data_IF_724474629714
#
_entry.id   IF_724474629714
#
_cell.length_a   1.000
_cell.length_b   1.000
_cell.length_c   1.000
_cell.angle_alpha   90.00
_cell.angle_beta   90.00
_cell.angle_gamma   90.00
#
_symmetry.space_group_name_H-M   'P 1'
#
loop_
_entity.id
_entity.type
_entity.pdbx_description
1 polymer ?
#
# COMPACT_ATOMS: atom_id res chain seq x y z
N UNK A 1 -13.73 10.19 -18.43
CA UNK A 1 -12.73 10.60 -17.13
C UNK A 1 -11.99 9.70 -17.03
N UNK A 2 -10.90 10.64 -17.42
CA UNK A 2 -9.09 10.22 -17.38
C UNK A 2 -8.89 8.76 -16.06
N UNK A 3 -8.27 7.35 -16.42
CA UNK A 3 -7.74 6.34 -15.62
C UNK A 3 -7.08 6.79 -14.85
N UNK A 4 -7.72 6.28 -13.23
CA UNK A 4 -6.94 7.26 -12.11
C UNK A 4 -5.86 5.83 -12.01
N UNK A 5 -4.69 6.42 -11.21
CA UNK A 5 -3.57 6.27 -11.32
C UNK A 5 -3.51 4.90 -9.92
N UNK A 6 -2.92 4.22 -10.02
CA UNK A 6 -2.41 3.27 -8.57
C UNK A 6 -1.05 3.00 -8.29
N UNK A 7 -1.41 3.19 -6.91
CA UNK A 7 0.41 3.69 -6.05
C UNK A 7 0.36 2.15 -5.03
N UNK A 8 1.78 2.29 -4.72
CA UNK A 8 2.26 1.16 -4.18
C UNK A 8 3.33 2.20 -3.29
N UNK A 9 2.75 2.53 -1.62
CA UNK A 9 3.71 3.17 -0.39
C UNK A 9 4.38 2.27 0.06
N UNK A 10 5.39 2.60 0.54
CA UNK A 10 6.00 1.98 1.56
C UNK A 10 6.24 2.98 2.96
N UNK A 11 5.36 2.18 3.76
CA UNK A 11 4.86 3.08 4.73
C UNK A 11 5.74 3.34 5.97
N UNK A 12 6.65 2.44 5.89
CA UNK A 12 7.71 2.35 6.94
C UNK A 12 6.95 2.14 8.52
N UNK A 13 7.45 3.21 9.25
CA UNK A 13 7.49 3.11 10.32
C UNK A 13 6.06 4.19 10.83
N UNK A 14 5.26 3.54 11.81
CA UNK A 14 4.09 4.69 12.36
C UNK A 14 4.55 6.02 12.22
N UNK A 15 5.65 6.34 13.12
CA UNK A 15 6.13 7.94 13.04
C UNK A 15 5.98 8.57 12.29
N UNK A 16 6.45 8.30 10.95
CA UNK A 16 5.67 8.88 9.70
C UNK A 16 4.45 9.88 9.86
N UNK A 17 3.78 9.40 10.55
CA UNK A 17 2.48 10.61 10.55
C UNK A 17 2.63 11.56 11.58
N UNK A 18 3.56 11.93 12.01
CA UNK A 18 4.15 13.01 12.31
C UNK A 18 4.85 13.74 12.27
N UNK A 19 6.45 12.96 10.90
CA UNK A 19 7.30 13.10 10.66
C UNK A 19 7.29 14.57 9.45
N UNK A 20 7.90 15.31 9.23
CA UNK A 20 8.34 16.51 8.10
C UNK A 20 9.30 16.29 7.34
N UNK A 21 9.45 15.76 6.78
CA UNK A 21 10.77 15.11 6.05
C UNK A 21 10.74 15.28 4.76
N UNK A 22 11.51 14.49 3.88
CA UNK A 22 11.56 14.76 2.27
C UNK A 22 10.88 13.28 2.09
N UNK A 23 10.56 12.39 2.53
CA UNK A 23 9.20 10.99 2.10
C UNK A 23 8.36 11.93 2.44
N UNK A 24 7.74 12.47 3.83
CA UNK A 24 6.30 13.20 3.57
C UNK A 24 6.21 14.13 2.35
N UNK A 25 6.75 15.22 2.13
CA UNK A 25 6.82 15.85 1.49
C UNK A 25 6.58 15.36 0.10
N UNK A 26 7.31 14.78 -0.48
CA UNK A 26 7.11 13.96 -1.47
C UNK A 26 5.79 13.26 -1.59
N UNK A 27 5.42 12.38 -0.38
CA UNK A 27 3.76 11.66 0.01
C UNK A 27 2.63 12.94 -0.99
N UNK A 28 2.96 14.13 0.05
CA UNK A 28 2.16 15.25 -0.45
C UNK A 28 2.05 15.99 -1.51
N UNK A 29 3.34 16.33 -2.39
CA UNK A 29 3.04 16.39 -3.51
C UNK A 29 2.44 15.02 -4.72
N UNK A 30 2.30 14.24 -4.50
CA UNK A 30 2.18 12.81 -5.25
C UNK A 30 0.50 13.01 -4.73
N UNK A 31 0.00 13.08 -3.45
CA UNK A 31 -1.54 13.70 -3.30
C UNK A 31 -2.18 14.70 -4.27
N UNK A 32 -1.19 15.74 -4.22
CA UNK A 32 -1.49 16.76 -4.96
C UNK A 32 -1.43 16.67 -6.50
N UNK A 33 -0.33 15.91 -7.06
CA UNK A 33 -0.32 15.72 -8.69
C UNK A 33 -1.34 14.87 -8.77
N UNK A 34 -2.16 13.94 -7.96
CA UNK A 34 -3.25 13.00 -8.68
C UNK A 34 -4.35 14.15 -8.79
N UNK A 35 -4.86 14.90 -7.75
CA UNK A 35 -5.95 15.61 -7.78
C UNK A 35 -5.58 16.59 -8.57
N UNK A 36 -4.37 17.55 -9.74
CA UNK A 36 -4.43 18.22 -10.16
C UNK A 36 -4.80 17.52 -12.23
N UNK A 37 -4.27 16.34 -12.11
CA UNK A 37 -4.21 15.80 -13.29
C UNK A 37 -5.11 14.70 -13.50
N UNK A 38 -6.17 14.32 -12.52
CA UNK A 38 -7.02 13.47 -12.47
C UNK A 38 -8.17 13.96 -11.72
N UNK A 39 -8.17 14.70 -11.15
CA UNK A 39 -9.07 14.98 -10.71
C UNK A 39 -9.45 14.41 -9.09
N UNK A 40 -10.33 14.88 -7.66
CA UNK A 40 -10.25 14.07 -6.65
C UNK A 40 -11.36 12.50 -7.52
N UNK A 41 -10.42 12.14 -6.72
CA UNK A 41 -10.46 10.22 -6.62
C UNK A 41 -12.28 10.28 -5.56
N UNK A 42 -13.29 9.41 -6.77
CA UNK A 42 -14.83 9.15 -5.67
C UNK A 42 -14.49 8.79 -4.53
N UNK A 43 -13.49 7.83 -4.26
CA UNK A 43 -13.08 7.09 -3.15
C UNK A 43 -11.62 6.26 -3.53
N UNK A 44 -11.30 5.80 -2.07
CA UNK A 44 -9.43 4.92 -2.51
C UNK A 44 -10.19 3.70 -2.23
N UNK A 45 -9.59 2.77 -2.60
CA UNK A 45 -9.31 1.38 -1.85
C UNK A 45 -8.06 1.11 -1.80
N UNK A 46 -8.14 0.93 -0.22
CA UNK A 46 -6.25 0.96 0.09
C UNK A 46 -6.24 -0.58 0.39
N UNK A 47 -5.21 -1.45 -0.30
CA UNK A 47 -4.70 -2.69 0.27
C UNK A 47 -3.65 -2.84 1.52
N UNK A 48 -4.49 -2.30 2.28
CA UNK A 48 -2.90 -2.64 3.60
C UNK A 48 -2.41 -4.09 4.22
N UNK A 49 -1.13 -4.15 4.05
CA UNK A 49 -0.18 -5.11 5.12
C UNK A 49 -0.68 -5.39 6.47
N UNK A 50 -0.84 -4.29 6.59
CA UNK A 50 -1.76 -4.24 8.35
C UNK A 50 -3.47 -5.17 8.82
N UNK A 51 -3.97 -5.49 7.79
CA UNK A 51 -5.17 -6.16 7.58
C UNK A 51 -4.70 -7.43 6.63
N UNK A 52 -4.58 -8.49 7.19
CA UNK A 52 -3.68 -9.70 7.11
C UNK A 52 -4.38 -10.97 7.52
N UNK A 53 -4.73 -11.68 6.36
CA UNK A 53 -6.34 -12.51 7.14
C UNK A 53 -6.61 -13.85 6.14
N UNK A 54 -6.94 -14.79 6.52
CA UNK A 54 -7.28 -16.21 6.20
C UNK A 54 -8.13 -15.77 4.59
N UNK A 55 -8.70 -15.39 4.44
CA UNK A 55 -9.58 -14.45 3.24
C UNK A 55 -9.90 -13.51 2.39
N UNK A 56 -9.85 -13.32 2.00
CA UNK A 56 -10.60 -11.65 0.72
C UNK A 56 -11.39 -10.84 2.31
N UNK A 57 -11.49 -10.05 2.99
CA UNK A 57 -12.38 -9.11 3.29
C UNK A 57 -11.99 -7.56 2.81
N UNK A 58 -13.40 -7.02 2.70
CA UNK A 58 -13.22 -5.95 2.24
C UNK A 58 -14.39 -5.18 3.34
N UNK A 59 -14.37 -3.90 3.93
CA UNK A 59 -14.85 -3.02 4.77
C UNK A 59 -16.45 -2.42 3.77
N UNK A 60 -17.48 -2.59 4.54
CA UNK A 60 -19.19 -2.16 3.88
C UNK A 60 -19.44 -0.58 4.86
N UNK A 61 -18.78 -0.31 6.19
CA UNK A 61 -19.32 0.66 6.72
C UNK A 61 -18.93 2.16 6.47
N UNK A 62 -20.24 2.98 6.56
CA UNK A 62 -19.74 4.62 6.21
C UNK A 62 -18.91 4.95 7.08
N UNK A 63 -19.18 4.67 8.49
CA UNK A 63 -17.59 5.38 9.62
C UNK A 63 -16.87 4.53 9.98
N UNK A 64 -16.11 3.76 9.21
CA UNK A 64 -15.20 3.13 9.66
C UNK A 64 -14.33 3.69 11.03
N UNK A 65 -13.56 2.57 11.74
CA UNK A 65 -13.04 2.89 13.21
C UNK A 65 -11.57 2.83 12.38
N UNK A 66 -10.47 4.55 13.24
CA UNK A 66 -9.39 4.04 13.29
C UNK A 66 -8.50 3.31 14.12
N UNK A 67 -7.60 2.48 13.27
CA UNK A 67 -7.53 1.31 14.34
C UNK A 67 -6.04 1.98 14.42
N UNK A 68 -5.08 1.66 16.04
CA UNK A 68 -3.81 2.33 16.28
C UNK A 68 -3.37 1.05 16.84
N UNK A 69 -3.00 0.11 16.06
CA UNK A 69 -2.43 -1.09 15.54
C UNK A 69 -0.82 -1.49 15.86
N UNK A 70 -0.21 -0.83 16.76
CA UNK A 70 0.84 -0.14 16.76
C UNK A 70 1.02 -0.42 18.52
N UNK A 71 2.22 -0.28 19.20
CA UNK A 71 2.59 -0.33 20.45
C UNK A 71 3.80 0.31 20.47
N UNK A 72 3.79 1.22 22.18
CA UNK A 72 5.04 1.45 22.39
C UNK A 72 5.72 3.11 21.60
N UNK A 73 4.81 3.73 20.87
CA UNK A 73 5.04 4.51 20.20
C UNK A 73 4.58 5.82 21.45
N UNK A 74 5.10 7.26 21.09
CA UNK A 74 4.83 8.66 21.86
C UNK A 74 3.23 8.76 21.79
N UNK A 75 2.68 9.27 23.50
CA UNK A 75 1.59 9.79 23.04
C UNK A 75 0.73 10.66 22.11
N UNK A 76 1.62 11.67 21.35
CA UNK A 76 1.03 12.42 20.31
C UNK A 76 0.53 11.14 18.78
N UNK A 77 1.41 10.21 18.86
CA UNK A 77 0.77 9.57 18.00
C UNK A 77 -0.51 8.74 17.43
N UNK A 78 -0.97 8.58 18.96
CA UNK A 78 -2.59 7.98 19.38
C UNK A 78 -3.44 9.26 19.25
N UNK A 79 -2.66 10.63 19.32
CA UNK A 79 -4.28 11.70 18.85
C UNK A 79 -4.05 11.96 17.31
N UNK A 80 -3.32 11.31 16.90
CA UNK A 80 -3.31 11.90 15.14
C UNK A 80 -5.11 11.11 14.73
N UNK A 81 -5.82 11.99 14.12
CA UNK A 81 -6.96 11.80 13.63
C UNK A 81 -6.88 11.70 12.30
N UNK A 82 -7.55 10.38 11.52
CA UNK A 82 -7.50 10.71 9.90
C UNK A 82 -9.19 10.17 9.71
N UNK A 83 -10.05 11.08 10.16
CA UNK A 83 -11.81 10.87 10.02
C UNK A 83 -11.77 10.92 9.06
N UNK A 84 -12.13 9.77 8.00
CA UNK A 84 -12.12 9.98 6.90
C UNK A 84 -14.01 8.73 7.19
N UNK A 85 -14.76 9.10 5.59
CA UNK A 85 -15.68 8.14 5.43
C UNK A 85 -15.67 6.56 4.82
N UNK A 86 -16.00 5.78 4.41
CA UNK A 86 -16.35 4.63 3.85
C UNK A 86 -16.95 4.99 2.61
N UNK A 87 -16.92 3.75 1.37
CA UNK A 87 -18.03 3.90 0.27
C UNK A 87 -18.58 2.97 -0.01
N UNK A 88 -19.70 2.84 0.46
CA UNK A 88 -20.60 1.44 0.35
C UNK A 88 -20.88 1.74 -1.19
N UNK A 89 -20.82 2.60 -1.93
CA UNK A 89 -20.53 2.73 -3.83
C UNK A 89 -19.35 1.34 -3.98
N UNK A 90 -18.19 2.00 -3.55
CA UNK A 90 -16.67 1.22 -4.16
C UNK A 90 -16.78 -0.40 -3.40
N UNK A 91 -17.40 -0.08 -2.09
CA UNK A 91 -17.50 -1.85 -1.72
C UNK A 91 -18.54 -2.82 -2.72
N UNK A 92 -19.46 -1.91 -3.08
CA UNK A 92 -20.56 -2.62 -4.01
C UNK A 92 -19.54 -3.11 -5.37
N UNK A 93 -19.02 -2.09 -6.00
CA UNK A 93 -18.19 -2.32 -7.18
C UNK A 93 -16.91 -3.31 -7.26
N UNK A 94 -16.38 -3.29 -5.88
CA UNK A 94 -15.60 -4.51 -5.84
C UNK A 94 -16.03 -5.51 -5.70
N UNK A 95 -17.34 -5.88 -5.02
CA UNK A 95 -18.01 -7.04 -4.85
C UNK A 95 -18.20 -7.74 -6.09
N UNK A 96 -18.93 -6.68 -6.76
CA UNK A 96 -19.39 -7.26 -7.82
C UNK A 96 -17.68 -7.91 -9.21
N UNK A 97 -16.83 -6.76 -9.05
CA UNK A 97 -15.41 -7.68 -9.54
C UNK A 97 -15.10 -8.80 -9.41
N UNK A 98 -14.95 -9.02 -7.82
CA UNK A 98 -14.30 -10.50 -7.40
C UNK A 98 -15.35 -11.40 -6.96
N UNK A 99 -16.71 -10.88 -6.90
CA UNK A 99 -17.96 -11.53 -6.68
C UNK A 99 -17.57 -12.89 -5.35
N UNK A 100 -17.68 -14.10 -5.08
CA UNK A 100 -17.42 -14.86 -4.39
C UNK A 100 -15.61 -15.02 -3.89
N UNK A 101 -14.86 -14.34 -4.50
CA UNK A 101 -13.67 -14.22 -3.91
C UNK A 101 -13.38 -13.04 -2.36
N UNK A 102 -14.17 -12.43 -2.58
CA UNK A 102 -14.34 -11.18 -1.73
C UNK A 102 -15.24 -11.52 -0.13
N UNK A 103 -15.28 -10.84 0.44
CA UNK A 103 -16.58 -11.48 2.38
C UNK A 103 -16.31 -9.74 2.77
N UNK A 104 -17.87 -9.77 2.84
CA UNK A 104 -17.60 -8.09 3.78
C UNK A 104 -17.41 -8.59 5.17
N UNK A 105 -16.62 -7.96 6.11
CA UNK A 105 -16.01 -7.59 7.25
C UNK A 105 -15.80 -6.54 7.80
N UNK A 106 -16.37 -5.63 8.84
CA UNK A 106 -16.18 -4.45 8.86
C UNK A 106 -15.42 -4.77 10.42
N UNK A 107 -14.94 -5.82 10.98
CA UNK A 107 -14.34 -5.87 12.11
C UNK A 107 -13.19 -5.14 12.86
N UNK A 108 -12.40 -5.05 11.52
CA UNK A 108 -11.41 -3.73 11.20
C UNK A 108 -12.21 -2.27 10.74
N UNK A 109 -10.71 -1.75 11.08
CA UNK A 109 -10.82 -0.09 10.03
C UNK A 109 -9.85 0.28 9.53
N UNK A 110 -9.57 1.50 9.11
CA UNK A 110 -8.67 2.32 8.67
C UNK A 110 -7.55 2.04 10.02
N UNK A 111 -6.28 1.03 9.41
CA UNK A 111 -5.44 0.97 10.37
C UNK A 111 -4.11 1.89 9.80
N UNK A 112 -2.84 1.62 10.74
CA UNK A 112 -1.19 2.15 10.78
C UNK A 112 -0.86 3.07 9.39
N UNK A 113 -0.98 1.46 8.84
CA UNK A 113 -0.37 1.42 7.27
C UNK A 113 -1.10 2.81 6.13
N UNK A 114 -2.57 2.31 6.73
CA UNK A 114 -3.27 3.82 5.96
C UNK A 114 -3.56 5.11 6.60
N UNK A 115 -3.46 5.46 7.49
CA UNK A 115 -4.10 6.17 7.75
C UNK A 115 -2.85 7.64 7.87
N UNK A 116 -1.68 7.30 8.40
CA UNK A 116 -0.46 7.31 8.23
C UNK A 116 0.50 7.82 7.07
N UNK A 117 -0.12 7.49 6.52
CA UNK A 117 0.17 7.85 4.94
C UNK A 117 -0.11 8.70 4.19
N UNK A 118 -1.86 8.24 4.39
CA UNK A 118 -3.17 9.68 4.16
C UNK A 118 -3.26 10.69 4.38
N UNK A 119 -2.66 11.01 6.26
CA UNK A 119 -2.46 11.83 6.83
C UNK A 119 -1.42 13.24 5.76
N UNK A 120 -0.43 12.78 4.82
CA UNK A 120 0.00 13.59 3.86
C UNK A 120 -0.20 13.62 2.76
N UNK A 121 -0.99 12.53 1.86
CA UNK A 121 -1.12 12.78 1.03
C UNK A 121 -2.70 13.10 0.48
N UNK A 122 -3.45 13.40 1.42
CA UNK A 122 -4.63 13.80 1.09
C UNK A 122 -5.05 14.32 2.74
N UNK A 123 -4.76 15.14 3.23
CA UNK A 123 -4.05 15.79 4.72
C UNK A 123 -6.26 16.29 4.90
N UNK A 124 -6.98 16.66 4.61
CA UNK A 124 -8.20 16.68 4.82
C UNK A 124 -9.00 15.75 4.92
N UNK A 125 -8.60 14.50 5.05
CA UNK A 125 -9.32 13.73 4.86
C UNK A 125 -11.44 13.31 4.26
N UNK A 126 -11.00 14.09 3.27
CA UNK A 126 -12.29 14.13 2.17
C UNK A 126 -12.87 13.30 1.23
N UNK A 127 -11.55 12.47 0.91
CA UNK A 127 -11.59 11.34 0.22
C UNK A 127 -12.23 9.80 1.06
N UNK A 128 -13.36 9.46 0.54
CA UNK A 128 -13.81 8.26 1.67
C UNK A 128 -12.78 7.10 0.92
N UNK A 129 -12.49 6.26 2.39
CA UNK A 129 -11.39 5.31 2.17
C UNK A 129 -12.38 3.46 2.71
N UNK A 130 -11.40 2.55 1.60
CA UNK A 130 -12.57 1.31 1.70
C UNK A 130 -11.13 0.55 2.05
N UNK A 131 -11.08 -0.43 2.97
CA UNK A 131 -9.71 -1.30 3.04
C UNK A 131 -10.08 -2.44 2.38
N UNK A 132 -9.30 -3.20 1.50
CA UNK A 132 -8.88 -4.19 1.72
C UNK A 132 -8.43 -5.09 2.28
N UNK A 133 -8.65 -6.48 2.58
CA UNK A 133 -7.72 -6.82 3.46
C UNK A 133 -6.50 -8.32 2.54
N UNK A 134 -5.42 -7.99 2.50
CA UNK A 134 -4.46 -8.72 2.18
C UNK A 134 -4.54 -10.44 2.68
N UNK A 135 -4.60 -11.34 1.68
CA UNK A 135 -5.78 -12.82 1.80
C UNK A 135 -3.92 -13.51 1.95
N UNK A 136 -3.56 -14.20 3.00
CA UNK A 136 -2.47 -15.03 3.75
C UNK A 136 -2.65 -16.15 2.76
N UNK A 137 -3.88 -16.86 2.21
CA UNK A 137 -3.46 -17.94 1.56
C UNK A 137 -3.55 -18.19 0.10
N UNK A 138 -3.49 -16.74 -0.38
CA UNK A 138 -3.21 -16.50 -2.17
C UNK A 138 -1.72 -16.29 -2.08
N UNK A 139 -1.29 -16.94 -3.04
CA UNK A 139 0.10 -17.11 -4.02
C UNK A 139 0.09 -15.62 -4.48
N UNK A 140 1.35 -15.07 -4.56
CA UNK A 140 1.75 -13.93 -5.08
C UNK A 140 1.20 -13.73 -6.72
N UNK A 141 0.88 -14.85 -7.55
CA UNK A 141 0.68 -14.89 -8.35
C UNK A 141 -1.37 -15.19 -8.91
N UNK A 142 -2.04 -15.34 -7.10
CA UNK A 142 -3.12 -15.25 -7.56
C UNK A 142 -3.52 -13.69 -6.60
N UNK A 143 -2.45 -12.80 -6.10
CA UNK A 143 -2.48 -11.38 -5.81
C UNK A 143 -2.00 -10.62 -6.69
N UNK A 144 -1.21 -11.31 -7.67
CA UNK A 144 -1.29 -10.17 -9.15
C UNK A 144 -2.68 -10.47 -9.98
N UNK A 145 -3.13 -11.63 -9.99
CA UNK A 145 -4.50 -11.43 -10.83
C UNK A 145 -5.71 -10.77 -10.05
N UNK A 146 -5.83 -10.69 -8.95
CA UNK A 146 -6.97 -10.18 -8.07
C UNK A 146 -6.62 -8.59 -8.72
N UNK A 147 -5.73 -7.82 -8.68
CA UNK A 147 -5.36 -6.68 -8.87
C UNK A 147 -5.46 -6.34 -10.06
N UNK A 148 -5.30 -7.55 -10.98
CA UNK A 148 -5.61 -7.28 -12.74
C UNK A 148 -7.28 -7.33 -12.85
N UNK A 149 -8.20 -7.56 -12.40
CA UNK A 149 -9.70 -8.16 -12.03
C UNK A 149 -9.88 -6.51 -11.54
N UNK A 150 -8.94 -5.76 -9.98
CA UNK A 150 -9.46 -4.70 -9.53
C UNK A 150 -9.14 -3.58 -10.48
N UNK A 151 -8.10 -3.96 -11.49
CA UNK A 151 -7.87 -2.58 -12.60
C UNK A 151 -9.03 -1.98 -12.98
N UNK A 152 -10.41 -2.73 -13.55
CA UNK A 152 -11.54 -1.87 -13.83
C UNK A 152 -11.79 -0.76 -12.73
N UNK A 153 -12.04 -0.77 -11.64
CA UNK A 153 -12.45 0.47 -10.81
C UNK A 153 -11.47 1.64 -11.05
N UNK A 154 -10.54 1.95 -11.73
CA UNK A 154 -9.75 3.13 -12.12
C UNK A 154 -10.41 3.72 -13.07
N UNK A 155 -11.22 3.13 -14.10
CA UNK A 155 -12.57 3.93 -14.69
C UNK A 155 -13.04 4.22 -14.24
N UNK A 156 -13.49 4.13 -13.36
CA UNK A 156 -14.60 4.32 -12.26
C UNK A 156 -14.78 5.60 -11.35
N UNK A 157 -13.36 6.09 -11.83
CA UNK A 157 -12.81 6.98 -10.79
C UNK A 157 -12.39 6.86 -9.25
N UNK A 158 -11.68 5.62 -9.29
CA UNK A 158 -11.24 5.13 -8.00
C UNK A 158 -10.05 5.10 -8.15
N UNK A 159 -9.09 5.88 -7.11
CA UNK A 159 -8.20 5.26 -6.55
C UNK A 159 -7.66 4.00 -6.02
N UNK A 160 -6.74 3.52 -6.67
CA UNK A 160 -6.23 2.15 -5.69
C UNK A 160 -4.70 2.44 -5.04
N UNK A 161 -4.19 2.12 -3.76
CA UNK A 161 -3.79 2.32 -2.56
C UNK A 161 -3.03 0.46 -2.62
N UNK A 162 -1.65 0.16 -2.40
CA UNK A 162 -1.22 -0.63 -1.45
C UNK A 162 -0.50 0.06 -0.81
N UNK A 163 -0.42 -0.55 0.58
CA UNK A 163 0.20 0.13 1.58
C UNK A 163 1.13 -1.07 2.47
N UNK A 164 2.87 -0.80 1.82
CA UNK A 164 3.59 -2.29 2.63
C UNK A 164 5.10 -1.91 2.01
N UNK A 165 5.71 -2.85 2.58
CA UNK A 165 7.06 -2.28 2.01
C UNK A 165 8.23 -3.67 1.35
N UNK A 166 8.42 -2.96 0.65
CA UNK A 166 9.32 -3.79 -0.57
C UNK A 166 10.10 -4.90 0.37
N UNK A 167 11.13 -4.32 1.64
CA UNK A 167 11.81 -4.66 2.59
C UNK A 167 11.34 -4.87 3.76
N UNK A 168 10.75 -5.38 4.71
CA UNK A 168 10.03 -5.44 6.28
C UNK A 168 10.87 -6.61 7.10
N UNK A 169 11.70 -6.25 7.86
CA UNK A 169 12.20 -7.20 8.28
C UNK A 169 12.77 -6.67 9.94
N UNK A 170 11.72 -6.58 10.78
CA UNK A 170 11.74 -6.21 12.05
C UNK A 170 12.62 -6.90 12.87
N UNK A 171 13.15 -8.14 12.45
CA UNK A 171 14.22 -8.93 13.65
C UNK A 171 15.29 -8.01 13.18
N UNK A 172 15.90 -7.82 12.43
CA UNK A 172 17.16 -6.77 11.56
C UNK A 172 16.91 -5.64 11.81
N UNK A 173 16.37 -4.96 12.56
CA UNK A 173 16.37 -3.92 13.13
C UNK A 173 17.11 -3.64 13.40
N UNK A 174 18.24 -2.11 12.57
CA UNK A 174 19.71 -1.58 13.11
C UNK A 174 18.56 0.18 13.35
N UNK A 175 18.47 0.28 14.59
CA UNK A 175 18.07 1.68 14.78
C UNK A 175 18.72 2.75 14.67
N UNK A 176 20.27 2.85 14.46
CA UNK A 176 20.92 3.93 13.88
C UNK A 176 21.16 3.93 13.20
N UNK A 177 20.98 3.04 11.84
CA UNK A 177 21.07 3.08 10.57
C UNK A 177 19.99 3.75 9.86
N UNK A 178 20.43 4.77 9.27
CA UNK A 178 19.69 5.60 8.02
C UNK A 178 19.51 5.03 6.73
N UNK A 179 20.30 3.67 6.83
CA UNK A 179 20.54 3.33 5.03
C UNK A 179 20.21 1.59 5.40
N UNK A 180 20.44 1.04 4.07
CA UNK A 180 19.77 -0.05 4.10
C UNK A 180 21.20 -1.21 4.56
N UNK A 181 21.06 -2.60 5.00
CA UNK A 181 21.71 -3.71 5.02
C UNK A 181 22.18 -3.93 3.69
N UNK A 182 23.29 -4.75 3.23
CA UNK A 182 23.70 -5.22 1.93
C UNK A 182 22.50 -5.92 1.25
N UNK A 183 21.86 -6.83 2.12
CA UNK A 183 20.88 -8.05 1.82
C UNK A 183 19.75 -7.11 1.66
N UNK A 184 19.32 -5.74 2.56
CA UNK A 184 17.99 -5.16 1.70
C UNK A 184 17.96 -4.45 1.12
N UNK A 185 19.25 -4.02 0.23
CA UNK A 185 19.54 -3.26 -0.80
C UNK A 185 19.52 -4.06 -2.05
N UNK A 186 19.95 -5.05 -2.23
CA UNK A 186 20.58 -5.87 -2.99
C UNK A 186 18.50 -6.68 -3.59
N UNK A 187 18.10 -6.84 -2.66
CA UNK A 187 16.85 -7.68 -2.97
C UNK A 187 15.72 -6.78 -3.07
N UNK A 188 15.96 -5.12 -2.76
CA UNK A 188 14.81 -3.68 -2.89
C UNK A 188 15.51 -3.31 -4.06
N UNK A 189 17.01 -3.28 -4.82
CA UNK A 189 17.01 -3.18 -6.07
C UNK A 189 16.81 -3.90 -7.25
N UNK A 190 17.07 -5.35 -7.05
CA UNK A 190 16.28 -6.52 -7.84
C UNK A 190 14.68 -6.05 -7.92
N UNK A 191 14.20 -5.91 -6.92
CA UNK A 191 12.72 -5.72 -7.19
C UNK A 191 12.50 -4.20 -8.10
N UNK A 192 12.79 -3.19 -7.71
CA UNK A 192 12.76 -2.10 -8.24
C UNK A 192 13.59 -2.14 -9.82
N UNK A 193 13.86 -2.35 -10.29
CA UNK A 193 15.19 -3.39 -11.73
C UNK A 193 13.72 -4.12 -12.21
N UNK A 194 13.12 -4.99 -12.07
CA UNK A 194 12.13 -5.79 -12.46
C UNK A 194 10.66 -4.75 -12.71
N UNK A 195 10.23 -4.04 -11.68
CA UNK A 195 9.15 -3.33 -11.84
C UNK A 195 9.44 -2.32 -12.93
N UNK A 196 10.75 -1.99 -12.86
CA UNK A 196 11.21 -0.74 -14.08
C UNK A 196 10.94 -1.29 -15.35
N UNK A 197 11.26 -2.55 -15.69
CA UNK A 197 11.56 -3.01 -17.27
C UNK A 197 9.61 -3.62 -17.01
N UNK A 198 8.79 -3.67 -16.16
CA UNK A 198 7.54 -4.71 -16.50
C UNK A 198 8.13 -6.02 -16.43
N UNK A 199 9.19 -6.83 -15.82
CA UNK A 199 9.18 -8.36 -16.04
C UNK A 199 8.62 -8.55 -14.56
N UNK A 200 7.03 -8.58 -14.39
CA UNK A 200 6.59 -8.69 -13.17
C UNK A 200 6.13 -10.03 -13.03
N UNK A 201 6.68 -11.20 -13.49
CA UNK A 201 6.40 -13.07 -13.56
C UNK A 201 8.07 -13.09 -12.41
N UNK A 202 8.96 -12.03 -12.91
CA UNK A 202 10.35 -11.90 -11.51
C UNK A 202 9.89 -11.66 -10.57
N UNK A 203 9.24 -10.21 -10.37
CA UNK A 203 8.49 -9.95 -8.78
C UNK A 203 7.77 -10.48 -8.26
N UNK A 204 6.77 -11.44 -9.25
CA UNK A 204 5.71 -12.87 -8.65
C UNK A 204 6.33 -13.58 -8.07
N UNK A 205 7.94 -14.03 -8.46
CA UNK A 205 8.77 -15.02 -8.13
C UNK A 205 9.82 -14.66 -6.68
N UNK A 206 9.46 -13.85 -6.34
CA UNK A 206 10.40 -12.63 -5.63
C UNK A 206 11.18 -13.71 -4.59
N UNK A 207 10.44 -15.14 -4.21
CA UNK A 207 11.26 -16.11 -3.34
C UNK A 207 12.15 -17.06 -3.83
N UNK A 208 12.37 -17.03 -5.34
CA UNK A 208 13.45 -17.17 -5.81
C UNK A 208 14.85 -16.56 -5.90
N UNK A 209 14.92 -15.10 -5.13
CA UNK A 209 16.16 -14.21 -4.91
C UNK A 209 16.67 -14.72 -3.88
N UNK A 210 17.84 -14.95 -3.75
CA UNK A 210 18.80 -15.30 -2.83
C UNK A 210 18.65 -14.39 -1.14
N UNK A 211 18.26 -13.23 -1.34
CA UNK A 211 17.68 -12.21 0.20
C UNK A 211 16.48 -12.53 0.43
N UNK A 212 15.41 -13.05 0.13
CA UNK A 212 14.28 -13.40 0.26
C UNK A 212 13.70 -13.16 1.04
N UNK A 213 14.09 -14.24 2.23
CA UNK A 213 13.74 -14.63 3.64
C UNK A 213 14.05 -13.48 4.21
N UNK A 214 15.44 -12.88 3.84
CA UNK A 214 16.13 -11.84 5.10
C UNK A 214 14.82 -10.82 4.71
N UNK A 215 14.16 -10.31 3.48
CA UNK A 215 13.70 -8.77 2.88
C UNK A 215 12.19 -9.06 3.28
N UNK A 216 11.71 -10.46 3.12
CA UNK A 216 10.16 -10.91 2.93
C UNK A 216 10.25 -11.84 4.34
N UNK A 217 10.40 -12.01 5.48
CA UNK A 217 10.23 -12.97 6.47
C UNK A 217 9.08 -13.91 7.07
N UNK A 218 7.77 -12.60 6.66
CA UNK A 218 6.67 -13.00 6.17
C UNK A 218 5.76 -12.01 5.23
N UNK A 219 4.99 -12.31 4.26
CA UNK A 219 4.55 -11.87 2.82
C UNK A 219 3.55 -10.97 3.31
N UNK A 220 3.25 -10.41 4.53
CA UNK A 220 2.08 -9.00 4.69
C UNK A 220 2.61 -8.16 4.15
N UNK A 221 4.09 -7.92 4.09
CA UNK A 221 3.84 -6.26 4.04
C UNK A 221 4.80 -5.91 2.40
N UNK A 222 5.35 -7.50 1.87
CA UNK A 222 5.05 -7.16 0.40
C UNK A 222 3.94 -7.50 -0.67
N UNK A 223 2.77 -8.25 -0.15
CA UNK A 223 2.35 -8.79 -0.43
C UNK A 223 1.03 -7.35 -1.39
N UNK A 224 0.84 -6.15 -1.16
CA UNK A 224 0.12 -5.04 -1.69
C UNK A 224 0.93 -4.99 -2.91
N UNK A 225 2.18 -4.81 -3.48
CA UNK A 225 2.97 -4.37 -4.65
C UNK A 225 2.15 -5.23 -5.53
N UNK A 226 1.63 -6.37 -5.23
CA UNK A 226 1.24 -7.66 -6.02
C UNK A 226 0.39 -6.98 -7.02
N UNK A 227 -0.75 -7.03 -6.25
CA UNK A 227 -1.92 -6.20 -6.12
C UNK A 227 -1.98 -4.76 -7.12
N UNK A 228 -1.36 -4.51 -6.88
CA UNK A 228 -0.62 -2.77 -7.66
C UNK A 228 -0.10 -3.12 -9.11
N UNK A 229 0.56 -4.14 -8.81
CA UNK A 229 1.30 -4.17 -10.05
C UNK A 229 0.11 -5.18 -11.26
N UNK A 230 -0.88 -5.80 -10.70
CA UNK A 230 -1.37 -6.29 -11.43
C UNK A 230 -2.52 -4.95 -11.89
N UNK A 231 -2.98 -4.14 -11.07
CA UNK A 231 -3.93 -3.34 -11.29
C UNK A 231 -3.00 -2.27 -12.26
N UNK A 232 -1.78 -2.10 -12.15
CA UNK A 232 -1.15 -1.09 -13.35
C UNK A 232 -1.51 -1.71 -14.85
N UNK A 233 -1.85 -2.92 -14.81
CA UNK A 233 -1.93 -3.39 -16.40
C UNK A 233 -0.54 -2.99 -17.54
N UNK A 234 0.30 -2.99 -16.88
CA UNK A 234 1.66 -2.93 -17.38
C UNK A 234 2.42 -1.87 -17.69
N UNK A 235 1.71 -0.84 -17.10
CA UNK A 235 2.03 0.78 -17.41
C UNK A 235 3.36 0.81 -16.42
N UNK A 236 4.09 2.32 -17.17
CA UNK A 236 5.64 2.39 -16.63
C UNK A 236 5.69 2.78 -15.29
N UNK A 237 5.94 2.40 -13.82
CA UNK A 237 6.36 2.83 -13.04
C UNK A 237 7.09 4.48 -13.01
N UNK A 238 7.01 5.40 -11.80
CA UNK A 238 6.88 6.67 -11.47
C UNK A 238 7.62 5.85 -10.17
N UNK A 239 9.18 6.42 -9.94
CA UNK A 239 9.71 5.51 -8.82
C UNK A 239 9.47 6.64 -7.87
N UNK A 240 9.22 6.75 -6.64
CA UNK A 240 9.89 8.05 -5.55
C UNK A 240 9.78 7.69 -4.35
N UNK A 241 10.46 7.88 -2.95
CA UNK A 241 10.95 7.50 -1.99
C UNK A 241 11.51 6.46 -1.78
N UNK A 242 13.03 6.32 -3.02
CA UNK A 242 13.91 5.35 -2.54
C UNK A 242 15.12 5.63 -2.00
N UNK A 243 14.44 5.25 -0.45
CA UNK A 243 15.20 5.21 0.59
C UNK A 243 15.23 4.54 1.75
N UNK A 244 15.78 3.86 2.89
CA UNK A 244 15.89 3.10 3.59
C UNK A 244 15.48 3.80 5.35
N UNK A 245 14.66 3.23 5.88
CA UNK A 245 15.03 3.31 7.57
C UNK A 245 15.39 1.75 8.12
N UNK A 246 16.00 2.06 9.41
CA UNK A 246 16.74 1.36 10.38
C UNK A 246 17.62 -0.02 9.69
N UNK A 247 18.36 0.39 8.61
CA UNK A 247 18.81 -1.00 7.82
C UNK A 247 17.73 -2.32 7.09
N UNK A 248 16.76 -2.49 7.28
CA UNK A 248 16.06 -3.44 7.11
C UNK A 248 14.32 -2.88 6.71
N UNK A 249 13.91 -1.57 6.41
CA UNK A 249 13.09 -1.32 5.72
C UNK A 249 13.01 -0.38 4.47
N UNK A 250 12.43 -1.04 3.65
CA UNK A 250 12.34 0.14 2.28
C UNK A 250 11.32 0.97 2.31
N UNK A 251 11.54 1.94 1.77
CA UNK A 251 10.25 3.07 1.66
C UNK A 251 10.18 3.70 0.22
N UNK A 252 10.87 2.48 -0.60
CA UNK A 252 10.46 2.30 -2.32
C UNK A 252 9.25 2.11 -2.53
N UNK A 253 9.27 3.00 -3.10
CA UNK A 253 7.46 3.29 -3.86
C UNK A 253 7.12 3.66 -4.99
N UNK A 254 5.90 3.10 -5.65
CA UNK A 254 5.73 3.19 -7.42
C UNK A 254 4.51 4.04 -7.40
N UNK A 255 3.99 4.52 -8.09
CA UNK A 255 3.23 5.28 -8.43
C UNK A 255 2.69 4.59 -10.33
N UNK A 256 1.67 4.28 -10.99
CA UNK A 256 1.87 4.12 -12.23
C UNK A 256 0.29 4.37 -13.22
N UNK A 257 1.00 5.30 -14.11
CA UNK A 257 -0.21 5.83 -14.75
C UNK A 257 -0.95 7.87 -13.88
N UNK A 258 0.57 7.86 -13.25
CA UNK A 258 0.16 8.95 -12.52
C UNK A 258 0.61 10.22 -13.88
#
# INVERSE_FOLDING_TARGET
MEKMPVIFVGHGDPMIALKINEMTETLKKIGKNIIEKHGEPKAILCISAHWYTKDTFIQSTEIPNQVYDMFGFPNELYEVKYPVKGSKELTKDVEKILGNEVKINDDWGIDHGTWTVFVHMFPEAKIPVVQLSVNANLSANKAYKLGEKLAKLREKGYLIVGSGNIVHNLRKIEWDNPKGTQEADKFDRYILENISKREDEKVIKYEEHEYSNYAVPTPDHFMPILYILGASQGEKPYIFNEMREFGSLSMTSYAFGL
#
